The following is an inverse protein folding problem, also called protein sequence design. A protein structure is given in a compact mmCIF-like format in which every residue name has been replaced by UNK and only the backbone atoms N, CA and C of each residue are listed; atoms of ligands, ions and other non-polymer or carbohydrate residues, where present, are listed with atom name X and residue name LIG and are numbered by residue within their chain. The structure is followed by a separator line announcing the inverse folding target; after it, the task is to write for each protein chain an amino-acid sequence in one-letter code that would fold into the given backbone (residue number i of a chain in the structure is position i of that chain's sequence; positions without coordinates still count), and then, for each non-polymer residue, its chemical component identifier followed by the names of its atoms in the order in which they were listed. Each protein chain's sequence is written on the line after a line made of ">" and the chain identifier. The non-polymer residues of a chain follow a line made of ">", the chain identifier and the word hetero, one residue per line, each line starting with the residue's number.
data_IF_684001393135
#
_entry.id   IF_684001393135
#
_cell.length_a   1.000
_cell.length_b   1.000
_cell.length_c   1.000
_cell.angle_alpha   90.00
_cell.angle_beta   90.00
_cell.angle_gamma   90.00
#
_symmetry.space_group_name_H-M   'P 1'
#
loop_
_entity.id
_entity.type
_entity.pdbx_description
1 polymer ?
#
# COMPACT_ATOMS: atom_id res chain seq x y z
N UNK A 1 -37.42 32.08 18.20
CA UNK A 1 -37.39 30.47 19.15
C UNK A 1 -36.58 30.22 17.88
N UNK A 2 -36.35 30.33 16.79
CA UNK A 2 -35.45 29.26 15.93
C UNK A 2 -33.69 29.46 15.63
N UNK A 3 -34.02 30.56 16.24
CA UNK A 3 -32.56 31.25 16.04
C UNK A 3 -31.47 30.25 16.33
N UNK A 4 -31.97 29.85 17.75
CA UNK A 4 -30.45 29.66 18.35
C UNK A 4 -30.07 27.52 17.96
N UNK A 5 -31.08 27.04 17.47
CA UNK A 5 -31.21 25.69 16.79
C UNK A 5 -30.36 25.87 15.53
N UNK A 6 -30.44 27.27 14.49
CA UNK A 6 -29.80 27.13 13.70
C UNK A 6 -28.10 26.82 13.28
N UNK A 7 -27.90 28.01 14.57
CA UNK A 7 -26.53 28.36 15.29
C UNK A 7 -25.84 27.09 15.42
N UNK A 8 -26.62 26.13 16.28
CA UNK A 8 -26.59 25.34 16.87
C UNK A 8 -25.57 23.90 15.85
N UNK A 9 -26.49 23.75 14.75
CA UNK A 9 -26.55 22.55 13.29
C UNK A 9 -25.27 23.28 12.90
N UNK A 10 -25.08 24.85 12.25
CA UNK A 10 -23.62 25.31 11.92
C UNK A 10 -22.77 24.98 12.43
N UNK A 11 -22.14 24.95 14.11
CA UNK A 11 -21.33 25.19 15.20
C UNK A 11 -21.14 23.52 14.55
N UNK A 12 -21.68 22.67 14.74
CA UNK A 12 -21.48 20.93 14.40
C UNK A 12 -20.99 20.80 13.07
N UNK A 13 -21.89 21.48 11.55
CA UNK A 13 -21.66 21.42 10.57
C UNK A 13 -19.87 22.14 10.43
N UNK A 14 -19.30 22.39 11.08
CA UNK A 14 -18.01 23.09 10.88
C UNK A 14 -17.06 22.17 12.05
N UNK A 15 -17.14 21.58 12.76
CA UNK A 15 -16.49 20.41 13.55
C UNK A 15 -16.59 19.47 12.48
N UNK A 16 -15.63 19.30 11.44
CA UNK A 16 -14.92 18.41 10.24
C UNK A 16 -14.30 17.86 11.18
N UNK A 17 -14.17 17.13 11.54
CA UNK A 17 -12.99 16.54 12.78
C UNK A 17 -11.80 16.08 11.89
N UNK A 18 -10.79 16.66 12.34
CA UNK A 18 -9.55 17.01 11.73
C UNK A 18 -8.31 15.24 11.57
N UNK A 19 -9.63 14.32 12.19
CA UNK A 19 -8.90 13.32 11.71
C UNK A 19 -9.45 12.43 10.89
N UNK A 20 -10.41 12.84 10.13
CA UNK A 20 -10.47 12.32 8.83
C UNK A 20 -9.85 12.80 7.75
N UNK A 21 -8.47 12.53 7.96
CA UNK A 21 -7.37 12.72 7.18
C UNK A 21 -6.82 11.47 6.37
N UNK A 22 -6.79 11.75 5.47
CA UNK A 22 -7.48 11.18 4.13
C UNK A 22 -5.64 10.18 3.89
N UNK A 23 -5.94 8.99 3.79
CA UNK A 23 -4.74 8.07 3.87
C UNK A 23 -3.89 7.68 2.07
N UNK A 24 -3.54 8.38 1.78
CA UNK A 24 -2.55 8.68 0.36
C UNK A 24 -1.59 7.47 0.31
N UNK A 25 -1.36 6.45 -0.64
CA UNK A 25 -0.41 5.58 -1.06
C UNK A 25 0.71 6.80 -1.82
N UNK A 26 1.05 7.61 -2.06
CA UNK A 26 1.84 8.23 -2.84
C UNK A 26 3.05 8.38 -1.43
N UNK A 27 4.12 8.48 -1.88
CA UNK A 27 5.41 8.97 -0.85
C UNK A 27 6.39 7.51 -0.64
N UNK A 28 7.00 7.98 0.67
CA UNK A 28 7.88 6.87 0.84
C UNK A 28 7.17 6.02 1.74
N UNK A 29 7.72 4.77 2.27
CA UNK A 29 7.12 3.73 2.73
C UNK A 29 8.35 2.26 3.57
N UNK A 30 8.57 2.25 4.66
CA UNK A 30 9.22 1.15 5.15
C UNK A 30 8.59 -0.03 5.54
N UNK A 31 8.82 -1.33 5.46
CA UNK A 31 8.05 -2.51 5.94
C UNK A 31 8.50 -3.02 6.77
N UNK A 32 7.65 -3.75 7.56
CA UNK A 32 8.40 -4.49 9.43
C UNK A 32 9.07 -4.72 9.13
N UNK A 33 9.81 -5.88 7.63
CA UNK A 33 10.92 -6.10 7.28
C UNK A 33 12.00 -5.42 6.30
N UNK A 34 12.37 -4.37 6.71
CA UNK A 34 12.73 -3.55 6.02
C UNK A 34 13.03 -3.25 4.98
N UNK A 35 11.83 -3.51 3.83
CA UNK A 35 11.93 -3.31 2.50
C UNK A 35 11.49 -1.62 2.75
N UNK A 36 11.97 -0.96 1.30
CA UNK A 36 11.03 0.21 0.87
C UNK A 36 10.34 0.77 -0.37
N UNK A 37 9.31 1.14 -0.44
CA UNK A 37 8.46 1.58 -1.55
C UNK A 37 8.63 2.76 -1.96
N UNK A 38 8.56 3.42 -2.79
CA UNK A 38 8.28 4.59 -3.28
C UNK A 38 7.14 4.31 -4.39
N UNK A 39 6.09 5.33 -3.63
CA UNK A 39 4.74 5.47 -4.84
C UNK A 39 4.97 7.00 -4.92
N UNK A 40 4.32 6.92 -6.73
CA UNK A 40 3.83 8.11 -6.93
C UNK A 40 2.82 8.85 -6.71
N UNK A 41 2.70 9.98 -7.15
CA UNK A 41 1.57 10.90 -6.96
C UNK A 41 0.26 10.15 -7.50
N UNK A 42 -0.65 9.75 -7.31
CA UNK A 42 -1.98 9.08 -8.32
C UNK A 42 -2.83 9.55 -8.92
N UNK A 43 -3.04 9.22 -9.82
CA UNK A 43 -3.98 9.60 -11.32
C UNK A 43 -5.59 9.99 -10.29
N UNK A 44 -6.20 10.41 -11.28
CA UNK A 44 -7.46 10.67 -10.96
C UNK A 44 -8.56 9.29 -10.57
N UNK A 45 -7.70 8.59 -11.06
CA UNK A 45 -8.45 7.16 -10.98
C UNK A 45 -8.07 5.98 -9.90
N UNK A 46 -7.27 7.08 -9.23
CA UNK A 46 -6.53 6.33 -7.85
C UNK A 46 -5.25 5.46 -8.44
N UNK A 47 -4.68 4.69 -9.59
CA UNK A 47 -3.68 4.70 -9.98
C UNK A 47 -2.47 5.21 -9.52
N UNK A 48 -1.54 4.17 -9.29
CA UNK A 48 -0.21 4.88 -8.95
C UNK A 48 0.93 3.50 -9.86
N UNK A 49 1.73 4.04 -9.80
CA UNK A 49 3.12 3.38 -10.05
C UNK A 49 4.36 3.87 -9.12
N UNK A 50 5.58 2.88 -9.15
CA UNK A 50 6.58 3.19 -8.61
C UNK A 50 7.66 1.94 -8.42
N UNK A 51 8.31 2.24 -7.18
CA UNK A 51 9.66 1.07 -6.91
C UNK A 51 9.49 0.43 -5.67
N UNK A 52 9.83 -0.71 -5.68
CA UNK A 52 10.00 -1.63 -4.61
C UNK A 52 11.29 -1.82 -4.33
N UNK A 53 11.95 -1.23 -2.87
CA UNK A 53 13.66 -1.42 -2.68
C UNK A 53 13.83 -2.87 -1.49
N UNK A 54 14.35 -3.61 -1.91
CA UNK A 54 14.40 -5.20 -0.93
C UNK A 54 15.11 -4.44 0.14
N UNK A 55 15.52 -4.55 1.54
CA UNK A 55 16.22 -3.85 2.12
C UNK A 55 16.91 -4.90 2.56
N UNK A 56 18.30 -4.51 3.29
CA UNK A 56 19.41 -5.17 3.02
C UNK A 56 19.47 -6.36 4.16
N UNK A 57 18.43 -6.38 4.70
CA UNK A 57 18.04 -7.36 5.75
C UNK A 57 17.06 -8.64 5.00
N UNK A 58 16.41 -8.43 4.03
CA UNK A 58 15.65 -9.44 3.39
C UNK A 58 16.51 -10.07 2.16
N UNK A 59 18.14 -9.86 2.43
CA UNK A 59 18.69 -9.92 1.35
C UNK A 59 18.52 -11.32 0.51
N UNK A 60 17.98 -11.24 -0.08
CA UNK A 60 18.85 -12.03 -1.44
C UNK A 60 19.31 -10.65 -2.40
N UNK A 61 20.40 -11.42 -2.19
CA UNK A 61 21.24 -10.22 -3.44
C UNK A 61 21.11 -10.00 -4.25
N UNK A 62 20.34 -11.38 -5.02
CA UNK A 62 19.92 -10.76 -6.40
C UNK A 62 18.72 -10.65 -6.77
N UNK A 63 17.97 -9.55 -5.58
CA UNK A 63 16.76 -8.84 -5.73
C UNK A 63 16.96 -7.45 -6.21
N UNK A 64 16.99 -6.85 -7.20
CA UNK A 64 16.96 -5.39 -7.75
C UNK A 64 15.38 -4.48 -7.63
N UNK A 65 15.98 -3.57 -7.26
CA UNK A 65 14.98 -2.54 -7.25
C UNK A 65 13.88 -2.73 -8.38
N UNK A 66 12.26 -2.43 -7.79
CA UNK A 66 11.60 -3.75 -9.05
C UNK A 66 10.26 -3.03 -9.06
N UNK A 67 9.71 -2.99 -10.53
CA UNK A 67 8.66 -1.83 -10.57
C UNK A 67 7.46 -2.32 -9.46
N UNK A 68 6.55 -1.23 -9.27
CA UNK A 68 5.21 -1.71 -8.96
C UNK A 68 4.30 -1.02 -9.16
N UNK A 69 3.05 -1.40 -9.70
CA UNK A 69 1.76 -0.83 -10.21
C UNK A 69 0.69 -1.00 -9.35
N UNK A 70 -0.99 0.07 -8.81
CA UNK A 70 -1.35 -0.39 -8.35
C UNK A 70 -2.82 0.59 -8.74
N UNK A 71 -3.41 0.21 -7.92
CA UNK A 71 -4.68 1.30 -7.40
C UNK A 71 -5.04 1.45 -6.10
N UNK A 72 -5.59 2.72 -5.51
CA UNK A 72 -6.74 2.77 -4.54
C UNK A 72 -7.81 3.36 -4.63
N UNK A 73 -8.73 3.11 -3.76
CA UNK A 73 -10.04 3.50 -3.38
C UNK A 73 -9.88 5.06 -3.84
N UNK A 74 -10.92 5.63 -3.90
CA UNK A 74 -11.17 7.16 -3.99
C UNK A 74 -11.66 7.62 -2.59
N UNK A 75 -10.23 8.67 -2.16
CA UNK A 75 -10.35 9.03 -0.41
C UNK A 75 -11.29 10.03 -0.18
N UNK A 76 -12.54 10.17 -1.92
CA UNK A 76 -13.33 11.02 -1.63
C UNK A 76 -14.55 10.26 -0.45
N UNK A 77 -14.40 9.43 -0.56
CA UNK A 77 -15.65 8.13 -0.22
C UNK A 77 -15.05 7.71 0.79
N UNK A 78 -13.93 7.12 0.97
CA UNK A 78 -13.13 6.30 2.03
C UNK A 78 -11.97 7.19 2.27
N UNK A 79 -12.11 7.80 4.21
CA UNK A 79 -10.78 7.98 3.98
C UNK A 79 -10.04 6.99 4.38
N UNK A 80 -10.06 6.19 4.76
CA UNK A 80 -8.81 4.68 4.93
C UNK A 80 -9.64 4.07 3.57
N UNK A 81 -8.89 4.26 2.48
CA UNK A 81 -8.89 2.82 1.76
C UNK A 81 -8.37 1.93 1.82
N UNK A 82 -9.21 0.73 0.85
CA UNK A 82 -8.37 -0.19 0.29
C UNK A 82 -7.71 -0.13 -0.56
N UNK A 83 -6.46 -0.96 -0.69
CA UNK A 83 -5.52 -0.60 -2.32
C UNK A 83 -5.17 -1.97 -2.54
N UNK A 84 -4.74 -1.82 -3.57
CA UNK A 84 -3.98 -3.18 -4.44
C UNK A 84 -2.72 -3.16 -5.12
N UNK A 85 -1.54 -3.54 -4.69
CA UNK A 85 -1.05 -3.54 -6.19
C UNK A 85 0.37 -4.77 -6.25
N UNK A 86 0.89 -4.52 -7.52
CA UNK A 86 1.83 -5.69 -7.96
C UNK A 86 3.49 -5.38 -7.73
N UNK A 87 4.08 -6.37 -7.82
CA UNK A 87 5.68 -6.20 -7.65
C UNK A 87 6.27 -7.22 -8.79
N UNK A 88 6.40 -6.56 -9.75
CA UNK A 88 7.41 -8.07 -10.34
C UNK A 88 9.04 -7.55 -10.36
N UNK A 89 9.30 -8.97 -9.45
CA UNK A 89 10.43 -8.86 -9.04
C UNK A 89 11.79 -8.97 -10.52
N UNK A 90 12.51 -8.11 -10.56
CA UNK A 90 14.11 -8.40 -11.31
C UNK A 90 15.30 -8.95 -10.45
N UNK A 91 15.21 -9.62 -11.17
CA UNK A 91 16.43 -10.90 -10.16
C UNK A 91 18.10 -10.38 -10.91
N UNK A 92 18.83 -10.30 -10.38
CA UNK A 92 20.07 -10.60 -11.01
C UNK A 92 20.41 -11.50 -12.07
N UNK A 93 20.72 -11.73 -12.51
CA UNK A 93 21.60 -12.98 -13.47
C UNK A 93 20.35 -14.26 -13.17
N UNK A 94 19.38 -13.85 -13.15
CA UNK A 94 17.91 -15.34 -13.45
C UNK A 94 17.12 -13.95 -14.55
N UNK A 95 16.29 -15.63 -15.32
CA UNK A 95 15.29 -15.29 -16.43
C UNK A 95 13.89 -15.54 -14.83
N UNK A 96 13.91 -15.92 -13.81
CA UNK A 96 13.20 -16.53 -12.74
C UNK A 96 11.92 -15.42 -12.76
N UNK A 97 10.72 -15.84 -13.14
CA UNK A 97 9.61 -14.56 -12.96
C UNK A 97 8.49 -15.09 -11.77
N UNK A 98 9.02 -13.60 -10.62
CA UNK A 98 8.46 -13.45 -9.58
C UNK A 98 7.90 -12.49 -9.72
N UNK A 99 6.23 -12.78 -9.33
CA UNK A 99 5.60 -11.55 -8.79
C UNK A 99 5.23 -11.48 -8.10
N UNK A 100 4.24 -10.68 -7.26
CA UNK A 100 3.74 -10.69 -5.58
C UNK A 100 2.60 -9.44 -5.75
N UNK A 101 1.72 -10.01 -5.23
CA UNK A 101 0.23 -9.47 -5.10
C UNK A 101 0.23 -9.00 -3.63
N UNK A 102 -0.09 -7.31 -3.53
CA UNK A 102 -0.17 -6.97 -2.44
C UNK A 102 -1.77 -6.70 -2.58
N UNK A 103 -2.57 -6.71 -1.31
CA UNK A 103 -3.64 -6.41 -0.58
C UNK A 103 -4.07 -6.31 0.67
N UNK A 104 -4.23 -4.69 0.70
CA UNK A 104 -4.37 -3.98 1.99
C UNK A 104 -5.22 -2.92 2.23
N UNK A 105 -5.28 -2.57 3.14
CA UNK A 105 -5.98 -1.16 3.72
C UNK A 105 -4.55 0.13 4.53
N UNK A 106 -5.14 0.98 4.35
CA UNK A 106 -4.41 2.49 4.70
C UNK A 106 -5.14 3.10 5.92
N UNK A 107 -4.24 2.93 6.95
CA UNK A 107 -4.64 3.69 8.38
C UNK A 107 -3.94 4.81 8.49
N UNK A 108 -4.98 6.05 9.28
CA UNK A 108 -4.36 6.49 10.26
C UNK A 108 -4.97 6.82 11.49
N UNK A 109 -3.77 6.40 12.53
CA UNK A 109 -3.86 6.43 13.69
C UNK A 109 -4.42 7.89 14.44
N UNK A 110 -4.38 7.86 15.72
CA UNK A 110 -5.08 8.61 16.25
C UNK A 110 -3.94 9.91 16.96
N UNK A 111 -2.76 9.66 16.03
CA UNK A 111 -1.80 10.32 16.23
C UNK A 111 -1.50 11.24 14.76
N UNK A 112 -2.15 10.81 14.21
CA UNK A 112 -1.91 11.10 12.28
C UNK A 112 -0.68 10.25 12.05
N UNK A 113 -0.48 8.70 12.53
CA UNK A 113 0.30 8.61 11.92
C UNK A 113 -0.39 7.37 11.00
N UNK A 114 0.01 6.95 9.58
CA UNK A 114 -0.24 6.54 8.78
C UNK A 114 0.40 4.98 8.60
N UNK A 115 -0.55 3.74 8.42
CA UNK A 115 0.26 2.38 8.00
C UNK A 115 -0.64 2.01 7.04
N UNK A 116 0.12 0.92 6.34
CA UNK A 116 -0.20 0.32 5.25
C UNK A 116 -0.21 -1.36 6.06
N UNK A 117 -1.55 -2.01 6.21
CA UNK A 117 -1.42 -3.38 6.31
C UNK A 117 -2.14 -4.02 5.52
N UNK A 118 -1.23 -4.91 4.52
CA UNK A 118 -1.23 -5.84 2.96
C UNK A 118 -1.24 -7.11 3.78
N UNK A 119 -1.89 -7.94 3.21
CA UNK A 119 -1.44 -9.77 2.77
C UNK A 119 -1.11 -9.32 1.25
N UNK A 120 0.34 -10.39 1.29
CA UNK A 120 0.53 -10.37 0.25
C UNK A 120 0.68 -12.20 -0.06
N UNK A 121 0.48 -12.55 -1.63
CA UNK A 121 0.90 -13.62 -2.44
C UNK A 121 2.07 -13.26 -3.49
N UNK A 122 2.83 -14.16 -3.31
CA UNK A 122 4.28 -14.40 -3.86
C UNK A 122 4.07 -15.01 -5.10
N UNK A 123 4.24 -15.41 -6.30
CA UNK A 123 4.14 -16.37 -6.73
C UNK A 123 5.51 -16.77 -7.76
N UNK A 124 6.01 -17.66 -8.22
CA UNK A 124 7.09 -18.01 -8.64
C UNK A 124 6.42 -19.06 -10.05
N UNK A 125 7.35 -18.96 -11.34
CA UNK A 125 7.21 -19.11 -12.45
C UNK A 125 7.50 -20.81 -12.09
N UNK A 126 6.24 -22.23 -11.76
CA UNK A 126 6.41 -23.69 -11.93
C UNK A 126 7.07 -24.39 -13.35
N UNK A 127 7.38 -24.88 -13.02
CA UNK A 127 7.81 -26.00 -14.72
C UNK A 127 6.84 -26.30 -15.23
N UNK A 128 5.93 -26.98 -14.61
CA UNK A 128 4.80 -27.72 -15.45
C UNK A 128 3.60 -27.03 -14.23
N UNK A 129 2.11 -27.64 -14.73
CA UNK A 129 1.43 -27.63 -13.72
C UNK A 129 1.35 -28.76 -12.63
N UNK A 130 2.13 -29.98 -12.59
CA UNK A 130 2.18 -30.60 -11.79
C UNK A 130 2.76 -30.35 -10.39
N UNK A 131 3.66 -29.15 -10.59
CA UNK A 131 4.74 -28.43 -9.34
C UNK A 131 3.80 -26.94 -9.26
N UNK A 132 2.51 -26.69 -9.54
CA UNK A 132 2.34 -25.41 -9.61
C UNK A 132 1.34 -25.02 -7.55
N UNK A 133 1.75 -26.32 -6.91
CA UNK A 133 1.17 -26.46 -5.99
C UNK A 133 1.85 -25.61 -4.86
N UNK A 134 3.39 -26.09 -4.88
CA UNK A 134 4.55 -25.34 -4.09
C UNK A 134 4.99 -23.83 -4.62
N UNK A 135 4.43 -22.99 -6.16
CA UNK A 135 5.04 -22.21 -6.40
C UNK A 135 4.19 -21.03 -5.56
N UNK A 136 3.24 -20.91 -5.36
CA UNK A 136 2.94 -19.71 -4.15
C UNK A 136 3.20 -20.10 -2.96
N UNK A 137 3.52 -18.15 -2.61
CA UNK A 137 3.76 -18.28 -0.82
C UNK A 137 2.41 -17.19 -0.35
N UNK A 138 2.33 -17.40 0.47
CA UNK A 138 1.28 -16.40 1.73
C UNK A 138 1.91 -15.56 2.20
N UNK A 139 1.82 -14.26 2.94
CA UNK A 139 2.36 -13.66 4.18
C UNK A 139 1.73 -12.14 4.25
N UNK A 140 2.33 -11.56 5.49
CA UNK A 140 1.90 -10.26 5.39
C UNK A 140 2.86 -9.38 5.70
N UNK A 141 2.90 -7.79 5.63
CA UNK A 141 3.48 -7.07 5.58
C UNK A 141 2.76 -5.66 6.59
N UNK A 142 3.42 -5.04 7.19
CA UNK A 142 2.84 -3.74 7.91
C UNK A 142 4.02 -2.58 7.26
N UNK A 143 3.54 -1.35 6.69
CA UNK A 143 4.40 -0.29 5.76
C UNK A 143 3.85 0.59 7.31
N UNK A 144 5.21 1.34 7.28
CA UNK A 144 4.78 2.92 8.15
C UNK A 144 5.49 3.79 7.18
N UNK A 145 5.06 5.39 7.28
CA UNK A 145 5.31 6.25 6.23
C UNK A 145 7.37 6.90 6.62
N UNK A 146 7.82 6.87 5.23
CA UNK A 146 9.13 7.38 6.15
C UNK A 146 8.54 8.99 5.70
N UNK A 147 9.31 9.72 6.69
CA UNK A 147 9.23 11.34 7.25
C UNK A 147 10.34 11.65 6.41
#
# INVERSE_FOLDING_TARGET
>A
MGIGAFALVLALAVRVNPLERKCLLSGSWRSDTGCRMVVSILSKDGRFSGSYLPGSAASDPQILTSPLEGSQQDTGLVPQPTFSFTVHWRLQDSEAARTTAFLGQCYVGTNGEETLHALWLMREAADSPAEDWKATRIGTSVFTRIK
#
